data_IF_104421706846
#
_entry.id   IF_104421706846
#
_cell.length_a   1.000
_cell.length_b   1.000
_cell.length_c   1.000
_cell.angle_alpha   90.00
_cell.angle_beta   90.00
_cell.angle_gamma   90.00
#
_symmetry.space_group_name_H-M   'P 1'
#
loop_
_entity.id
_entity.type
_entity.pdbx_description
1 polymer ?
#
# COMPACT_ATOMS: atom_id res chain seq x y z
N UNK A 1 -8.64 -4.65 24.59
CA UNK A 1 -9.45 -5.57 23.06
C UNK A 1 -9.09 -6.63 22.87
N UNK A 2 -9.78 -7.37 21.89
CA UNK A 2 -10.32 -9.03 21.91
C UNK A 2 -9.44 -8.96 20.37
N UNK A 3 -8.77 -10.57 20.31
CA UNK A 3 -8.50 -11.15 18.85
C UNK A 3 -9.15 -11.49 18.26
N UNK A 4 -10.50 -11.83 18.46
CA UNK A 4 -11.83 -11.57 17.13
C UNK A 4 -12.03 -10.36 17.08
N UNK A 5 -11.48 -8.96 17.30
CA UNK A 5 -12.05 -7.61 16.57
C UNK A 5 -10.81 -7.62 15.14
N UNK A 6 -11.66 -7.23 14.34
CA UNK A 6 -11.36 -7.54 13.01
C UNK A 6 -10.02 -6.39 12.97
N UNK A 7 -9.37 -6.53 12.04
CA UNK A 7 -7.93 -5.75 11.58
C UNK A 7 -8.90 -4.74 10.62
N UNK A 8 -8.65 -3.48 10.79
CA UNK A 8 -9.13 -2.01 9.86
C UNK A 8 -7.58 -2.23 8.63
N UNK A 9 -8.18 -2.30 7.64
CA UNK A 9 -6.79 -1.67 6.30
C UNK A 9 -7.76 -0.47 5.77
N UNK A 10 -6.56 0.90 5.82
CA UNK A 10 -7.34 2.19 4.84
C UNK A 10 -6.11 2.44 3.47
N UNK A 11 -6.55 3.01 2.88
CA UNK A 11 -6.22 3.37 2.10
C UNK A 11 -7.10 4.25 0.88
N UNK A 12 -6.21 5.52 0.04
CA UNK A 12 -6.93 6.00 -0.95
C UNK A 12 -7.52 6.08 -1.98
N UNK A 13 -7.51 4.66 -2.02
CA UNK A 13 -8.18 3.96 -3.26
C UNK A 13 -8.69 2.72 -3.32
N UNK A 14 -8.01 2.47 -4.47
CA UNK A 14 -8.25 0.57 -4.88
C UNK A 14 -6.60 0.20 -4.59
N UNK A 15 -5.56 0.74 -4.53
CA UNK A 15 -4.20 0.23 -4.36
C UNK A 15 -3.89 -0.74 -2.94
N UNK A 16 -4.74 0.05 -2.19
CA UNK A 16 -4.60 -0.76 -0.54
C UNK A 16 -5.17 -2.57 -0.77
N UNK A 17 -6.04 -2.94 -2.12
CA UNK A 17 -6.48 -4.34 -2.26
C UNK A 17 -5.06 -5.03 -2.35
N UNK A 18 -3.81 -4.96 -2.96
CA UNK A 18 -2.66 -5.30 -2.72
C UNK A 18 -2.02 -6.16 -1.53
N UNK A 19 -2.11 -5.32 -0.79
CA UNK A 19 -1.50 -5.19 1.02
C UNK A 19 -2.61 -6.24 1.37
N UNK A 20 -3.79 -6.16 1.01
CA UNK A 20 -5.22 -6.77 2.25
C UNK A 20 -4.93 -8.14 1.24
N UNK A 21 -4.37 -8.54 -0.13
CA UNK A 21 -4.21 -9.79 -0.18
C UNK A 21 -3.50 -10.33 0.29
N UNK A 22 -2.04 -10.01 0.62
CA UNK A 22 -1.39 -10.12 1.31
C UNK A 22 -1.28 -10.47 2.86
N UNK A 23 -2.21 -9.68 3.35
CA UNK A 23 -3.03 -9.89 4.64
C UNK A 23 -3.42 -11.02 5.25
N UNK A 24 -4.79 -10.86 3.63
CA UNK A 24 -4.89 -11.99 3.90
C UNK A 24 -4.36 -13.54 4.17
N UNK A 25 -3.21 -13.56 3.00
CA UNK A 25 -3.00 -14.91 2.66
C UNK A 25 -2.20 -15.63 3.91
N UNK A 26 -1.72 -14.50 4.76
CA UNK A 26 -0.18 -14.44 5.32
C UNK A 26 -1.31 -14.59 6.81
N UNK A 27 -2.33 -14.12 7.07
CA UNK A 27 -3.86 -14.14 8.60
C UNK A 27 -5.08 -14.79 7.97
N UNK A 28 -4.64 -15.70 7.48
CA UNK A 28 -6.13 -16.59 7.07
C UNK A 28 -7.42 -16.37 8.14
N UNK A 29 -7.17 -16.61 9.35
CA UNK A 29 -8.11 -16.47 10.15
C UNK A 29 -8.35 -15.28 11.15
N UNK A 30 -7.56 -14.02 10.15
CA UNK A 30 -8.01 -12.67 10.63
C UNK A 30 -9.42 -12.28 9.86
N UNK A 31 -10.06 -11.22 10.80
CA UNK A 31 -11.19 -10.28 9.85
C UNK A 31 -10.79 -9.28 9.44
N UNK A 32 -10.82 -8.90 8.09
CA UNK A 32 -10.81 -7.59 8.08
C UNK A 32 -11.68 -6.62 7.30
N UNK A 33 -11.39 -5.38 8.04
CA UNK A 33 -12.28 -4.46 7.21
C UNK A 33 -11.55 -3.39 6.47
N UNK A 34 -11.38 -3.24 4.81
CA UNK A 34 -10.77 -1.96 4.34
C UNK A 34 -11.55 -1.38 4.03
N UNK A 35 -11.08 -0.01 3.97
CA UNK A 35 -11.81 1.49 3.83
C UNK A 35 -10.95 1.85 2.49
N UNK A 36 -11.28 1.70 1.14
CA UNK A 36 -10.84 2.44 0.30
C UNK A 36 -11.22 3.89 0.07
N UNK A 37 -10.89 5.00 -0.54
CA UNK A 37 -11.82 6.51 -0.13
C UNK A 37 -11.56 7.02 -1.37
N UNK A 38 -12.16 6.21 -2.02
CA UNK A 38 -12.35 6.62 -3.45
C UNK A 38 -13.06 7.51 -4.36
N UNK A 39 -13.66 7.89 -2.91
CA UNK A 39 -14.59 9.52 -3.65
C UNK A 39 -13.07 10.34 -3.93
N UNK A 40 -12.26 10.43 -3.05
CA UNK A 40 -11.48 11.38 -3.38
C UNK A 40 -9.98 11.22 -3.54
N UNK A 41 -9.93 10.18 -4.00
CA UNK A 41 -8.84 9.58 -4.54
C UNK A 41 -8.46 10.28 -5.55
N UNK A 42 -6.91 10.47 -6.30
CA UNK A 42 -5.62 10.36 -5.62
C UNK A 42 -5.27 11.51 -4.32
N UNK A 43 -4.80 10.34 -3.63
CA UNK A 43 -4.35 11.71 -2.46
C UNK A 43 -3.13 12.49 -2.51
N UNK A 44 -1.95 11.78 -3.58
CA UNK A 44 -1.08 12.71 -3.95
C UNK A 44 -0.75 13.62 -4.51
N UNK A 45 -1.88 14.26 -5.18
CA UNK A 45 -2.05 15.43 -5.34
C UNK A 45 -3.11 16.63 -4.20
N UNK A 46 -3.53 16.06 -3.26
CA UNK A 46 -3.80 16.71 -2.17
C UNK A 46 -2.56 17.32 -1.23
N UNK A 47 -3.11 18.58 -0.26
CA UNK A 47 -2.86 19.00 0.93
C UNK A 47 -2.37 17.88 1.81
N UNK A 48 -1.91 18.19 2.70
CA UNK A 48 -1.38 17.56 4.27
C UNK A 48 -2.44 17.67 4.72
N UNK A 49 -2.87 19.07 4.70
CA UNK A 49 -4.14 19.33 5.65
C UNK A 49 -5.19 18.39 5.44
N UNK A 50 -5.89 18.98 3.87
CA UNK A 50 -6.58 18.04 3.44
C UNK A 50 -6.58 16.58 3.86
N UNK A 51 -5.41 15.76 3.40
CA UNK A 51 -5.67 14.13 3.44
C UNK A 51 -5.55 13.72 5.41
N UNK A 52 -4.95 14.58 6.45
CA UNK A 52 -5.03 14.22 7.74
C UNK A 52 -6.51 14.68 7.89
N UNK A 53 -7.05 15.17 7.62
CA UNK A 53 -8.49 15.56 7.77
C UNK A 53 -8.90 13.94 7.11
N UNK A 54 -9.10 13.85 6.03
CA UNK A 54 -9.26 12.84 5.36
C UNK A 54 -9.51 11.01 6.13
N UNK A 55 -7.89 11.28 6.78
CA UNK A 55 -7.46 9.99 7.57
C UNK A 55 -8.30 9.76 8.85
N UNK A 56 -7.83 11.06 9.20
CA UNK A 56 -9.43 11.02 10.48
C UNK A 56 -10.52 10.88 10.62
N UNK A 57 -11.27 11.01 9.21
CA UNK A 57 -12.71 10.40 9.10
C UNK A 57 -12.72 8.96 9.24
N UNK A 58 -11.72 8.58 8.63
CA UNK A 58 -11.68 6.99 7.68
C UNK A 58 -11.37 6.31 9.91
N UNK A 59 -10.10 6.50 10.47
CA UNK A 59 -9.83 6.37 11.63
C UNK A 59 -10.80 6.57 12.35
N UNK A 60 -11.64 7.58 12.32
CA UNK A 60 -13.19 7.56 13.62
C UNK A 60 -13.81 6.42 13.06
N UNK A 61 -14.24 5.89 11.73
CA UNK A 61 -15.48 5.04 11.06
C UNK A 61 -14.59 3.64 12.10
N UNK A 62 -13.33 3.31 11.52
CA UNK A 62 -12.51 2.22 12.14
C UNK A 62 -12.63 1.96 13.45
N UNK A 63 -12.54 2.90 14.21
CA UNK A 63 -12.90 2.78 15.32
C UNK A 63 -14.06 2.93 15.89
N UNK A 64 -15.32 3.11 15.47
CA UNK A 64 -16.67 2.76 15.84
C UNK A 64 -16.49 1.00 15.30
N UNK A 65 -16.27 0.67 14.20
CA UNK A 65 -16.10 -0.60 13.87
C UNK A 65 -15.12 -2.01 15.14
N UNK A 66 -14.63 -1.19 16.41
CA UNK A 66 -13.97 -1.91 17.13
C UNK A 66 -12.61 -2.84 16.61
N UNK A 67 -11.77 -2.00 15.62
CA UNK A 67 -10.57 -2.81 15.01
C UNK A 67 -9.30 -3.00 16.17
N UNK A 68 -8.63 -3.83 15.53
CA UNK A 68 -7.95 -3.99 16.92
C UNK A 68 -6.45 -3.46 16.73
N UNK A 69 -6.49 -3.51 14.98
CA UNK A 69 -4.98 -3.01 14.56
C UNK A 69 -5.45 -1.93 13.38
N UNK A 70 -4.75 -1.56 13.34
CA UNK A 70 -4.92 -0.81 11.57
C UNK A 70 -3.63 -0.53 10.88
N UNK A 71 -3.70 -0.96 9.58
CA UNK A 71 -2.83 -0.98 8.91
C UNK A 71 -3.54 0.23 7.71
N UNK A 72 -2.53 1.03 7.60
CA UNK A 72 -2.16 2.16 6.44
C UNK A 72 -1.99 1.54 5.48
N UNK A 73 -2.36 1.48 4.28
CA UNK A 73 -2.04 0.46 3.13
C UNK A 73 -1.47 1.63 1.84
N UNK A 74 -1.35 2.74 2.48
CA UNK A 74 -1.35 4.11 1.30
C UNK A 74 0.19 4.14 1.82
N UNK A 75 1.42 4.84 0.61
CA UNK A 75 2.93 4.66 0.76
C UNK A 75 2.72 6.55 1.37
N UNK A 76 1.89 7.41 0.36
CA UNK A 76 1.56 9.13 0.83
C UNK A 76 1.68 9.42 2.01
N UNK A 77 0.10 8.06 2.86
CA UNK A 77 -0.29 8.46 4.26
C UNK A 77 0.73 7.92 5.25
N UNK A 78 1.25 7.16 5.05
CA UNK A 78 2.33 6.45 5.70
C UNK A 78 3.92 7.81 5.59
N UNK A 79 3.88 8.12 4.79
CA UNK A 79 5.34 8.83 4.49
C UNK A 79 4.62 10.78 5.48
N UNK A 80 2.96 10.83 5.52
CA UNK A 80 2.58 12.14 6.22
C UNK A 80 2.55 12.13 7.90
N UNK A 81 3.49 10.62 8.28
CA UNK A 81 3.78 10.66 9.84
C UNK A 81 2.67 9.79 10.73
N UNK A 82 3.05 8.09 10.10
CA UNK A 82 2.15 6.81 11.31
C UNK A 82 1.93 7.39 12.74
N UNK A 83 3.51 7.55 13.06
CA UNK A 83 3.60 8.14 14.54
C UNK A 83 2.70 9.11 15.34
N UNK A 84 2.03 10.12 14.48
CA UNK A 84 1.09 11.01 14.91
C UNK A 84 -0.50 10.29 15.37
N UNK A 85 -0.52 8.99 14.96
CA UNK A 85 -1.86 8.22 14.91
C UNK A 85 -1.12 7.26 15.85
N UNK A 86 0.27 6.70 16.42
CA UNK A 86 0.28 5.80 17.24
C UNK A 86 0.29 6.51 18.63
N UNK A 87 -0.27 5.34 19.62
CA UNK A 87 -1.28 6.03 20.99
C UNK A 87 -1.75 6.78 21.17
N UNK A 88 -2.74 7.71 20.04
CA UNK A 88 -3.75 8.31 20.43
C UNK A 88 -5.29 7.57 20.00
N UNK A 89 -4.99 5.94 19.46
CA UNK A 89 -6.14 5.18 19.79
C UNK A 89 -5.78 4.09 20.51
N UNK A 90 -6.77 3.19 20.60
CA UNK A 90 -6.92 2.07 21.59
C UNK A 90 -5.85 0.88 20.81
N UNK A 91 -5.78 1.26 19.52
CA UNK A 91 -5.33 0.04 18.43
C UNK A 91 -3.72 0.36 17.98
N UNK A 92 -2.90 -0.59 17.37
CA UNK A 92 -1.63 -0.41 17.05
C UNK A 92 -1.97 0.09 15.50
N UNK A 93 -0.97 0.81 15.56
CA UNK A 93 -1.36 1.34 13.77
C UNK A 93 0.28 0.70 13.00
N UNK A 94 -0.04 0.21 12.23
CA UNK A 94 0.92 0.21 11.03
C UNK A 94 0.97 0.59 9.84
N UNK A 95 2.17 0.99 9.64
CA UNK A 95 2.48 1.64 7.79
C UNK A 95 2.96 0.80 6.78
N UNK A 96 3.33 1.18 5.65
CA UNK A 96 3.73 0.67 4.62
C UNK A 96 5.71 0.44 5.02
N UNK A 97 5.60 -0.43 4.84
CA UNK A 97 7.17 -0.98 5.10
C UNK A 97 8.14 -0.41 4.10
N UNK A 98 9.46 0.52 4.44
CA UNK A 98 9.80 1.04 3.12
C UNK A 98 11.06 -0.01 2.44
N UNK A 99 11.10 -1.39 2.86
CA UNK A 99 11.65 -2.12 2.05
C UNK A 99 13.20 -2.44 2.06
N UNK A 100 13.76 -1.23 2.69
CA UNK A 100 15.50 -0.81 2.82
C UNK A 100 16.18 -2.25 2.82
N UNK A 101 16.03 -3.50 3.72
CA UNK A 101 17.05 -4.45 3.83
C UNK A 101 16.42 -5.35 2.83
N UNK A 102 15.17 -5.39 2.90
CA UNK A 102 15.16 -6.54 1.47
C UNK A 102 15.67 -5.84 0.05
N UNK A 103 15.69 -4.39 -0.15
CA UNK A 103 16.14 -3.72 -1.23
C UNK A 103 17.69 -4.50 -1.74
N UNK A 104 18.48 -4.47 -0.48
CA UNK A 104 20.20 -4.52 -0.31
C UNK A 104 20.30 -5.88 -0.44
N UNK A 105 19.26 -6.27 0.20
CA UNK A 105 19.54 -8.26 -0.13
C UNK A 105 19.72 -8.08 -1.89
N UNK A 106 18.89 -7.52 -2.38
CA UNK A 106 18.10 -7.92 -3.91
C UNK A 106 19.02 -7.15 -4.80
N UNK A 107 20.22 -6.13 -4.31
CA UNK A 107 21.32 -5.73 -5.05
C UNK A 107 22.78 -5.57 -4.60
N UNK A 108 23.19 -5.96 -5.50
CA UNK A 108 24.62 -6.65 -5.08
C UNK A 108 25.55 -5.25 -4.86
N UNK A 109 25.24 -4.94 -5.75
CA UNK A 109 25.91 -3.30 -6.37
C UNK A 109 25.40 -1.92 -5.67
N UNK A 110 24.34 -2.50 -4.96
CA UNK A 110 23.35 -1.22 -4.12
C UNK A 110 22.90 -0.57 -4.59
N UNK A 111 22.66 -0.38 -6.29
CA UNK A 111 21.94 0.45 -6.90
C UNK A 111 20.13 -0.08 -6.75
N UNK A 112 19.85 1.10 -6.26
CA UNK A 112 18.33 0.72 -6.33
C UNK A 112 17.10 1.63 -6.50
N UNK A 113 16.42 1.41 -7.55
CA UNK A 113 14.97 2.05 -7.99
C UNK A 113 14.28 2.46 -7.11
N UNK A 114 13.75 3.64 -6.87
CA UNK A 114 12.25 3.60 -6.09
C UNK A 114 11.01 4.55 -6.87
N UNK A 115 9.64 3.62 -7.29
CA UNK A 115 9.20 4.08 -8.16
C UNK A 115 7.73 4.13 -6.93
N UNK A 116 7.30 5.83 -7.05
CA UNK A 116 6.71 6.52 -5.86
C UNK A 116 5.89 7.61 -6.32
N UNK A 117 4.48 7.90 -6.39
CA UNK A 117 3.77 9.13 -6.37
C UNK A 117 4.89 10.43 -5.84
N UNK A 118 4.18 11.21 -6.92
CA UNK A 118 5.48 12.60 -6.48
C UNK A 118 5.41 12.90 -4.98
N UNK A 119 4.52 13.34 -4.54
CA UNK A 119 4.43 13.30 -2.98
C UNK A 119 5.35 12.41 -2.11
N UNK A 120 5.44 11.08 -2.66
CA UNK A 120 6.01 10.15 -1.66
C UNK A 120 7.78 10.27 -2.23
N UNK A 121 8.20 10.48 -3.32
CA UNK A 121 9.56 10.37 -3.67
C UNK A 121 9.83 11.99 -2.97
N UNK A 122 8.81 13.44 -3.14
CA UNK A 122 9.48 14.75 -2.53
C UNK A 122 10.30 14.45 -0.95
N UNK A 123 9.20 13.60 -0.28
CA UNK A 123 9.31 13.48 1.07
C UNK A 123 11.01 12.31 1.45
N UNK A 124 11.45 12.14 0.67
CA UNK A 124 12.62 11.34 0.52
C UNK A 124 12.99 10.51 1.53
N UNK A 125 11.75 9.89 1.91
CA UNK A 125 12.21 9.58 3.47
C UNK A 125 12.19 7.35 2.67
N UNK A 126 11.82 6.87 1.45
CA UNK A 126 12.79 5.85 1.11
C UNK A 126 14.41 6.18 1.09
N UNK A 127 14.38 7.21 0.66
CA UNK A 127 16.12 7.28 0.31
C UNK A 127 17.32 7.76 1.16
N UNK A 128 16.43 8.44 2.51
CA UNK A 128 16.90 8.24 3.95
C UNK A 128 17.02 6.91 4.31
N UNK A 129 15.65 6.09 5.00
CA UNK A 129 15.76 4.72 5.21
C UNK A 129 16.76 4.04 4.58
N UNK A 130 16.88 3.87 3.25
CA UNK A 130 17.91 2.79 2.66
C UNK A 130 19.45 3.17 2.66
N UNK A 131 19.78 4.85 2.78
CA UNK A 131 20.61 5.12 3.29
C UNK A 131 21.33 5.37 4.79
N UNK A 132 19.95 5.24 5.51
CA UNK A 132 20.50 4.81 6.84
C UNK A 132 21.29 3.38 7.12
N UNK A 133 20.39 2.69 6.09
CA UNK A 133 20.45 0.78 6.21
C UNK A 133 22.31 0.69 5.85
N UNK A 134 22.59 1.33 4.59
CA UNK A 134 23.71 1.77 3.89
C UNK A 134 24.24 2.58 3.09
N UNK A 135 24.90 3.45 3.87
CA UNK A 135 25.15 4.71 3.56
C UNK A 135 25.96 4.85 2.13
N UNK A 136 26.55 3.54 1.33
CA UNK A 136 27.19 3.63 -0.19
C UNK A 136 25.99 2.79 -0.87
N UNK A 137 24.84 3.13 -0.90
CA UNK A 137 23.47 2.75 -1.56
C UNK A 137 23.55 3.99 -2.08
N UNK A 138 23.51 3.68 -4.10
CA UNK A 138 22.78 4.48 -5.04
C UNK A 138 21.53 4.32 -5.19
N UNK A 139 20.61 5.64 -4.78
CA UNK A 139 19.12 5.67 -4.84
C UNK A 139 18.87 6.34 -5.80
N UNK A 140 18.18 5.80 -6.79
CA UNK A 140 17.32 6.33 -8.29
C UNK A 140 15.48 6.52 -7.44
N UNK A 141 15.20 7.98 -7.29
CA UNK A 141 14.12 7.90 -7.12
C UNK A 141 13.52 8.29 -8.63
N UNK A 142 12.20 7.69 -8.70
CA UNK A 142 11.38 8.20 -9.57
C UNK A 142 9.92 8.06 -9.69
N UNK A 143 9.55 9.61 -10.01
CA UNK A 143 7.86 10.03 -9.27
C UNK A 143 7.33 9.45 -10.94
N UNK A 144 5.76 8.55 -10.61
CA UNK A 144 5.13 8.09 -11.70
C UNK A 144 3.75 8.52 -11.70
N UNK A 145 3.28 10.17 -11.68
CA UNK A 145 2.17 10.65 -11.59
C UNK A 145 1.26 9.92 -12.76
N UNK A 146 1.45 9.41 -13.89
CA UNK A 146 0.63 9.03 -14.61
C UNK A 146 -0.29 7.28 -13.63
N UNK A 147 0.75 6.85 -13.88
CA UNK A 147 0.13 5.52 -13.02
C UNK A 147 -0.75 5.30 -12.45
N UNK A 148 -1.16 5.95 -11.34
CA UNK A 148 -2.71 5.67 -10.85
C UNK A 148 -3.83 6.32 -11.63
N UNK A 149 -3.70 7.18 -12.06
CA UNK A 149 -5.18 7.28 -13.08
C UNK A 149 -5.17 6.82 -14.37
N UNK A 150 -4.15 5.79 -14.65
CA UNK A 150 -3.97 4.84 -15.53
C UNK A 150 -4.95 3.57 -14.76
N UNK A 151 -4.40 3.46 -13.83
CA UNK A 151 -5.00 2.06 -13.60
C UNK A 151 -6.38 2.05 -12.64
N UNK A 152 -6.54 3.43 -12.09
CA UNK A 152 -7.79 3.47 -11.26
C UNK A 152 -8.65 3.48 -12.74
N UNK A 153 -8.41 4.36 -13.86
CA UNK A 153 -9.46 4.09 -15.36
C UNK A 153 -9.59 2.61 -16.02
N UNK A 154 -8.83 1.79 -15.48
CA UNK A 154 -8.66 0.33 -15.81
C UNK A 154 -8.13 0.24 -16.88
N UNK A 155 -7.20 1.14 -17.16
CA UNK A 155 -6.31 1.01 -18.62
C UNK A 155 -5.03 0.31 -18.30
N UNK A 156 -5.13 -1.14 -18.34
CA UNK A 156 -3.88 -1.99 -18.10
C UNK A 156 -3.62 -2.08 -19.33
N UNK A 157 -4.15 -2.18 -20.89
CA UNK A 157 -3.53 -2.80 -22.04
C UNK A 157 -3.05 -1.69 -22.75
N UNK A 158 -3.13 0.01 -21.91
CA UNK A 158 -3.13 0.76 -23.08
C UNK A 158 -2.03 1.42 -23.66
N UNK A 159 -1.65 2.12 -25.18
CA UNK A 159 -0.34 2.52 -25.04
C UNK A 159 0.03 3.11 -24.46
N UNK A 160 -0.80 4.15 -23.87
CA UNK A 160 -0.52 4.70 -22.52
C UNK A 160 0.39 4.21 -21.41
N UNK A 161 -0.24 3.54 -21.34
CA UNK A 161 0.15 2.56 -19.77
C UNK A 161 1.68 2.02 -20.04
N UNK A 162 1.62 1.36 -21.37
CA UNK A 162 2.75 0.81 -21.63
C UNK A 162 4.01 2.09 -21.71
N UNK A 163 3.41 3.46 -22.81
CA UNK A 163 4.42 4.56 -22.83
C UNK A 163 4.92 5.00 -21.41
N UNK A 164 4.15 5.43 -20.61
CA UNK A 164 4.35 5.63 -19.00
C UNK A 164 5.25 4.43 -18.43
N UNK A 165 5.24 2.95 -18.78
CA UNK A 165 6.24 2.36 -18.12
C UNK A 165 7.67 2.55 -18.53
N UNK A 166 7.76 2.11 -19.98
CA UNK A 166 8.92 2.69 -20.25
C UNK A 166 9.93 4.27 -20.06
N UNK A 167 8.81 5.30 -19.68
CA UNK A 167 9.81 6.46 -19.78
C UNK A 167 10.02 6.41 -18.42
N UNK A 168 9.04 6.16 -17.39
CA UNK A 168 9.81 5.80 -15.57
C UNK A 168 10.68 4.97 -15.78
N UNK A 169 10.77 3.59 -15.91
CA UNK A 169 12.05 3.10 -15.90
C UNK A 169 13.17 2.90 -16.80
N UNK A 170 13.07 4.02 -17.90
CA UNK A 170 14.21 4.37 -18.63
C UNK A 170 15.71 4.77 -17.92
N UNK A 171 15.56 5.69 -16.82
CA UNK A 171 16.32 6.03 -15.76
C UNK A 171 17.00 4.99 -15.01
N UNK A 172 16.18 3.76 -14.56
CA UNK A 172 16.67 2.79 -14.09
C UNK A 172 17.60 1.75 -14.94
N UNK A 173 17.41 1.37 -16.59
CA UNK A 173 17.65 0.83 -17.19
C UNK A 173 19.31 1.61 -17.32
N UNK A 174 19.21 2.74 -17.61
CA UNK A 174 21.04 3.64 -17.71
C UNK A 174 21.53 3.81 -16.41
N UNK A 175 20.86 4.10 -15.37
CA UNK A 175 21.77 3.75 -13.85
C UNK A 175 22.06 2.15 -13.86
N UNK A 176 21.83 1.50 -14.57
CA UNK A 176 21.90 0.00 -14.40
C UNK A 176 21.36 -0.41 -12.51
N UNK A 177 20.56 -0.14 -12.22
CA UNK A 177 19.56 -0.62 -11.25
C UNK A 177 19.27 -1.87 -11.12
N UNK A 178 19.30 -2.97 -10.02
CA UNK A 178 19.41 -3.97 -9.88
C UNK A 178 17.90 -4.17 -8.92
N UNK A 179 17.87 -3.21 -8.47
CA UNK A 179 16.34 -3.58 -7.30
C UNK A 179 15.55 -2.64 -7.52
N UNK A 180 13.92 -2.80 -7.23
CA UNK A 180 13.21 -1.63 -7.63
C UNK A 180 12.41 -1.88 -6.63
N UNK A 181 11.55 -1.08 -5.84
CA UNK A 181 10.66 -0.94 -4.85
C UNK A 181 9.71 -0.35 -5.51
N UNK A 182 7.56 -0.74 -5.34
CA UNK A 182 6.75 -0.55 -5.51
C UNK A 182 6.22 0.24 -5.00
N UNK A 183 6.64 1.84 -4.38
CA UNK A 183 6.25 2.61 -3.32
C UNK A 183 5.21 3.44 -3.40
N UNK A 184 3.97 2.44 -4.14
CA UNK A 184 2.98 2.92 -4.09
C UNK A 184 1.79 1.64 -4.49
N UNK A 185 0.86 1.37 -3.30
CA UNK A 185 -0.24 0.20 -3.61
C UNK A 185 -0.90 0.03 -4.90
N UNK A 186 -0.49 0.94 -5.97
CA UNK A 186 -1.45 0.72 -6.98
C UNK A 186 -0.88 0.07 -7.93
N UNK A 187 0.60 -0.13 -8.09
CA UNK A 187 1.54 -0.13 -8.67
C UNK A 187 1.53 -1.59 -8.58
N UNK A 188 1.52 -2.78 -8.24
CA UNK A 188 1.33 -4.34 -7.97
C UNK A 188 0.04 -4.58 -9.04
N UNK A 189 -0.85 -4.13 -9.59
CA UNK A 189 -1.48 -4.10 -10.47
C UNK A 189 -0.88 -4.49 -11.92
N UNK A 190 0.43 -3.42 -12.10
CA UNK A 190 0.79 -3.31 -13.18
C UNK A 190 2.71 -3.48 -12.69
N UNK A 191 2.71 -4.52 -11.77
CA UNK A 191 3.82 -5.28 -11.69
C UNK A 191 4.61 -6.37 -12.48
N UNK A 192 4.08 -7.11 -13.08
CA UNK A 192 4.13 -8.02 -14.26
C UNK A 192 5.18 -6.97 -16.00
N UNK A 193 3.98 -6.02 -15.88
CA UNK A 193 4.20 -5.29 -17.03
C UNK A 193 5.86 -4.26 -16.78
N UNK A 194 5.87 -4.19 -15.42
CA UNK A 194 7.28 -3.31 -15.26
C UNK A 194 8.22 -4.10 -15.12
N UNK A 195 8.23 -5.47 -14.78
CA UNK A 195 9.22 -6.42 -14.86
C UNK A 195 9.58 -6.87 -15.77
N UNK A 196 8.64 -7.08 -17.00
CA UNK A 196 8.86 -7.61 -18.56
C UNK A 196 9.83 -5.94 -18.88
N UNK A 197 9.31 -4.49 -18.83
CA UNK A 197 10.21 -3.61 -19.18
C UNK A 197 11.67 -3.64 -18.94
N UNK A 198 11.56 -3.67 -17.40
CA UNK A 198 12.89 -3.62 -16.80
C UNK A 198 13.92 -4.70 -17.44
N UNK A 199 13.42 -6.24 -17.01
CA UNK A 199 14.35 -7.19 -17.78
C UNK A 199 14.17 -8.63 -16.75
N UNK A 200 15.13 -9.27 -16.77
CA UNK A 200 15.27 -10.45 -15.52
C UNK A 200 16.19 -10.66 -14.49
N UNK A 201 17.04 -9.49 -14.89
CA UNK A 201 18.47 -9.27 -13.89
C UNK A 201 17.84 -8.09 -13.04
N UNK A 202 16.38 -7.39 -13.04
CA UNK A 202 16.47 -6.25 -12.10
C UNK A 202 14.79 -6.82 -10.99
N UNK A 203 14.88 -7.12 -9.82
CA UNK A 203 14.29 -7.16 -8.75
C UNK A 203 13.29 -6.35 -8.78
N UNK A 204 11.93 -6.78 -9.23
CA UNK A 204 11.03 -6.00 -8.49
C UNK A 204 10.53 -6.20 -6.70
N UNK A 205 10.29 -5.29 -6.31
CA UNK A 205 10.18 -5.55 -4.92
C UNK A 205 8.69 -5.00 -4.33
N UNK A 206 7.54 -5.51 -3.86
CA UNK A 206 6.20 -5.11 -3.69
C UNK A 206 6.50 -5.00 -1.80
N UNK A 207 5.95 -3.48 -1.58
CA UNK A 207 6.37 -3.70 0.15
C UNK A 207 5.12 -4.21 0.76
N UNK A 208 4.22 -5.00 0.22
CA UNK A 208 2.85 -5.19 1.12
C UNK A 208 3.47 -6.74 1.56
N UNK A 209 4.37 -7.63 1.63
CA UNK A 209 4.86 -8.69 2.49
C UNK A 209 5.51 -8.70 3.46
N UNK A 210 6.33 -7.07 3.23
CA UNK A 210 7.12 -6.52 4.45
C UNK A 210 6.44 -5.76 5.34
N UNK A 211 5.44 -5.11 5.04
CA UNK A 211 4.10 -4.49 5.45
C UNK A 211 3.39 -5.69 6.24
N UNK A 212 2.67 -6.56 5.74
CA UNK A 212 2.12 -7.53 6.30
C UNK A 212 2.97 -8.46 7.76
N UNK A 213 4.47 -8.62 7.64
CA UNK A 213 5.13 -8.91 8.47
C UNK A 213 5.28 -8.25 9.89
N UNK A 214 5.08 -7.10 9.56
CA UNK A 214 5.07 -5.92 10.56
C UNK A 214 3.97 -5.48 11.43
N UNK A 215 2.52 -6.01 10.69
CA UNK A 215 1.32 -6.00 11.55
C UNK A 215 1.12 -7.51 12.31
N UNK A 216 1.90 -8.49 11.58
CA UNK A 216 2.11 -9.71 12.85
C UNK A 216 2.93 -9.52 13.71
N UNK A 217 3.78 -9.25 14.08
CA UNK A 217 4.68 -8.78 14.96
C UNK A 217 3.90 -7.88 15.83
N UNK A 218 3.47 -6.72 15.82
CA UNK A 218 2.58 -6.03 16.36
C UNK A 218 1.63 -7.15 17.16
N UNK A 219 0.51 -7.53 16.41
CA UNK A 219 -0.42 -8.46 16.97
C UNK A 219 0.24 -9.24 18.03
N UNK A 220 1.10 -10.04 17.67
CA UNK A 220 1.79 -10.79 18.61
C UNK A 220 2.05 -10.25 19.55
N UNK A 221 2.61 -9.24 19.83
CA UNK A 221 3.47 -8.31 20.91
C UNK A 221 2.25 -8.14 21.47
N UNK A 222 0.96 -7.92 21.11
CA UNK A 222 -0.13 -7.13 21.74
C UNK A 222 -0.96 -8.75 22.49
N UNK A 223 -0.78 -9.78 21.73
CA UNK A 223 -1.43 -11.05 22.21
C UNK A 223 -2.36 -11.34 21.51
N UNK A 224 -2.59 -10.55 20.28
CA UNK A 224 -4.11 -10.16 19.46
C UNK A 224 -4.25 -11.14 18.01
N UNK A 225 -3.34 -11.54 18.16
CA UNK A 225 -2.96 -12.66 17.00
C UNK A 225 -4.17 -13.71 17.36
N UNK A 226 -5.69 -14.00 15.91
CA UNK A 226 -6.15 -14.91 15.98
C UNK A 226 -5.55 -16.03 14.89
N UNK A 227 -5.66 -17.21 15.35
CA UNK A 227 -4.52 -18.48 15.00
C UNK A 227 -5.74 -19.69 14.46
N UNK A 228 -7.52 -19.73 14.60
CA UNK A 228 -8.26 -20.51 14.15
C UNK A 228 -9.73 -19.62 13.54
N UNK A 229 -10.38 -20.54 13.45
CA UNK A 229 -11.62 -20.25 12.41
C UNK A 229 -11.11 -19.73 10.90
N UNK A 230 -12.34 -19.58 10.24
CA UNK A 230 -12.29 -18.56 8.86
C UNK A 230 -12.35 -16.98 9.14
N UNK A 231 -11.40 -16.26 8.61
CA UNK A 231 -11.34 -14.94 8.36
C UNK A 231 -12.47 -14.49 7.36
N UNK A 232 -12.93 -13.33 7.55
CA UNK A 232 -13.77 -12.64 6.58
C UNK A 232 -13.35 -11.49 6.25
N UNK A 233 -13.50 -11.33 4.92
CA UNK A 233 -12.66 -9.87 3.73
C UNK A 233 -14.20 -8.51 4.02
N UNK A 234 -13.90 -7.74 4.58
CA UNK A 234 -15.31 -6.59 4.04
C UNK A 234 -14.15 -5.89 3.86
N UNK A 235 -14.85 -5.42 1.96
CA UNK A 235 -14.25 -4.48 1.50
C UNK A 235 -15.17 -2.95 1.16
N UNK A 236 -14.89 -2.24 1.86
CA UNK A 236 -15.66 -0.70 1.70
C UNK A 236 -14.96 0.16 0.60
N UNK A 237 -15.96 0.98 0.19
CA UNK A 237 -15.08 2.20 -0.65
C UNK A 237 -15.85 3.44 -0.27
N UNK A 238 -15.43 4.84 -0.67
CA UNK A 238 -17.12 5.74 -0.39
C UNK A 238 -17.47 6.19 -1.61
N UNK A 239 -16.98 5.34 -2.79
CA UNK A 239 -17.42 5.81 -4.23
C UNK A 239 -17.30 4.71 -5.15
N UNK A 240 -18.44 4.65 -6.24
CA UNK A 240 -18.12 3.69 -7.59
C UNK A 240 -17.77 1.82 -7.18
N UNK A 241 -18.90 1.55 -6.06
CA UNK A 241 -18.52 0.04 -5.30
C UNK A 241 -18.57 -0.56 -6.76
N UNK A 242 -19.22 -0.68 -8.09
CA UNK A 242 -19.02 -1.31 -8.97
C UNK A 242 -17.44 -1.87 -9.57
N UNK A 243 -16.77 -0.19 -9.43
CA UNK A 243 -15.55 -0.42 -9.85
C UNK A 243 -14.02 -0.96 -8.91
N UNK A 244 -15.00 -0.99 -7.36
CA UNK A 244 -13.87 -1.45 -6.76
C UNK A 244 -13.99 -3.19 -6.85
N UNK A 245 -15.48 -3.62 -7.04
CA UNK A 245 -15.46 -4.55 -7.35
C UNK A 245 -14.60 -5.58 -7.98
N UNK A 246 -14.73 -5.05 -9.67
CA UNK A 246 -13.87 -4.86 -10.89
C UNK A 246 -12.51 -5.42 -10.29
N UNK A 247 -11.70 -4.46 -9.71
CA UNK A 247 -10.36 -4.06 -9.45
C UNK A 247 -9.77 -5.22 -8.50
N UNK A 248 -11.27 -5.32 -7.32
CA UNK A 248 -10.57 -5.97 -6.26
C UNK A 248 -10.71 -7.82 -6.75
N UNK A 249 -11.45 -7.92 -8.33
CA UNK A 249 -11.67 -9.70 -8.85
C UNK A 249 -9.88 -9.54 -9.35
N UNK A 250 -9.20 -8.84 -9.61
CA UNK A 250 -7.77 -8.66 -10.02
C UNK A 250 -6.59 -9.13 -8.67
N UNK A 251 -7.05 -9.35 -7.14
CA UNK A 251 -6.44 -9.10 -5.84
C UNK A 251 -7.09 -10.07 -5.25
N UNK A 252 -7.92 -10.05 -5.19
CA UNK A 252 -8.92 -11.11 -4.29
C UNK A 252 -10.07 -12.28 -4.57
N UNK A 253 -9.88 -13.33 -3.78
CA UNK A 253 -11.28 -13.92 -4.65
C UNK A 253 -12.67 -13.51 -3.76
N UNK A 254 -13.19 -12.68 -4.60
CA UNK A 254 -13.91 -11.47 -4.35
C UNK A 254 -15.55 -12.59 -4.28
N UNK A 255 -15.73 -13.48 -4.21
CA UNK A 255 -16.48 -14.46 -4.22
C UNK A 255 -16.64 -14.84 -2.01
N UNK A 256 -15.75 -14.66 -1.71
CA UNK A 256 -15.22 -14.36 -0.42
C UNK A 256 -15.55 -13.28 0.44
N UNK A 257 -15.77 -11.91 -0.72
CA UNK A 257 -15.55 -10.69 0.06
C UNK A 257 -17.11 -10.14 0.11
N UNK A 258 -17.59 -9.27 1.31
CA UNK A 258 -18.33 -8.41 1.45
C UNK A 258 -18.46 -6.99 0.75
N UNK A 259 -18.96 -6.72 -0.41
CA UNK A 259 -18.82 -5.10 -0.84
C UNK A 259 -19.78 -4.43 -0.18
N UNK A 260 -19.40 -3.11 0.01
CA UNK A 260 -20.26 -2.10 0.65
C UNK A 260 -20.11 -0.67 0.36
N UNK A 261 -20.93 0.43 0.02
CA UNK A 261 -20.75 1.49 0.03
C UNK A 261 -20.70 2.01 1.04
N UNK A 262 -20.07 2.97 1.37
CA UNK A 262 -19.63 3.70 2.97
C UNK A 262 -20.42 5.08 2.83
N UNK A 263 -20.74 6.06 3.61
CA UNK A 263 -20.56 7.17 4.00
C UNK A 263 -19.83 7.70 5.38
N UNK A 264 -18.30 7.87 5.34
CA UNK A 264 -17.85 8.35 6.49
C UNK A 264 -18.43 9.62 7.61
N UNK A 265 -19.45 10.27 6.85
CA UNK A 265 -19.91 11.21 8.02
C UNK A 265 -21.18 10.20 8.87
N UNK A 266 -21.38 9.39 8.45
CA UNK A 266 -22.73 8.71 9.02
C UNK A 266 -21.75 7.14 9.75
N UNK A 267 -21.92 7.68 10.97
CA UNK A 267 -21.61 6.27 12.06
C UNK A 267 -22.55 5.63 12.13
#
# INVERSE_FOLDING_TARGET
>A
MDKMQPIGVLDSGVGGLSVLKCLHQMLPHEDFIYVGDTARTPYGTRTEKEIRSFVGEIIDWLTAKNVKQVVIACNTLTMLGVDSLRGTHPFSVVGMSKGAQQLLAASPHKKIGVLATQFTIASGLHKKAILAADPQAQVYPVACPKFVPLIEGEQFDSPELRQAIAEYTEPFKKAGVEAVILSCTHYPFIKEQIEADLGPNVKVLDPAAATSADAIVALKEEGLLRTEGKGHLQVCCTADLARVERLAGRMLPVDDCDFSLIDLKKN
#
